data_IF_017864303850
#
_entry.id   IF_017864303850
#
_cell.length_a   1.000
_cell.length_b   1.000
_cell.length_c   1.000
_cell.angle_alpha   90.00
_cell.angle_beta   90.00
_cell.angle_gamma   90.00
#
_symmetry.space_group_name_H-M   'P 1'
#
loop_
_entity.id
_entity.type
_entity.pdbx_description
1 polymer ?
#
# COMPACT_ATOMS: atom_id res chain seq x y z
N UNK A 1 -2.44 15.12 27.09
CA UNK A 1 -4.00 15.03 26.34
C UNK A 1 -4.02 13.65 25.47
N UNK A 2 -5.05 12.44 25.76
CA UNK A 2 -5.17 11.69 24.03
C UNK A 2 -5.58 12.70 23.60
N UNK A 3 -5.45 12.26 21.99
CA UNK A 3 -6.21 12.95 20.75
C UNK A 3 -7.16 11.39 20.26
N UNK A 4 -8.39 12.33 20.03
CA UNK A 4 -9.60 10.79 19.38
C UNK A 4 -9.05 11.47 17.86
N UNK A 5 -9.97 12.77 17.50
CA UNK A 5 -9.74 12.96 15.89
C UNK A 5 -8.76 14.18 15.86
N UNK A 6 -8.33 14.49 14.39
CA UNK A 6 -7.85 15.45 14.22
C UNK A 6 -8.60 16.58 13.25
N UNK A 7 -8.85 17.85 13.61
CA UNK A 7 -9.66 18.83 12.83
C UNK A 7 -8.54 19.33 11.67
N UNK A 8 -8.91 19.46 10.57
CA UNK A 8 -8.78 19.96 9.12
C UNK A 8 -9.33 21.11 8.34
N UNK A 9 -8.67 21.75 7.67
CA UNK A 9 -9.77 22.44 7.00
C UNK A 9 -10.64 22.32 6.16
N UNK A 10 -11.33 22.73 5.53
CA UNK A 10 -12.53 21.93 4.69
C UNK A 10 -11.97 22.23 3.02
N UNK A 11 -11.05 22.87 2.88
CA UNK A 11 -9.77 22.29 1.70
C UNK A 11 -9.40 21.25 1.63
N UNK A 12 -8.29 20.94 2.76
CA UNK A 12 -7.79 19.58 3.38
C UNK A 12 -9.16 18.16 3.33
N UNK A 13 -9.81 18.70 3.65
CA UNK A 13 -10.95 17.40 3.79
C UNK A 13 -11.51 16.99 1.84
N UNK A 14 -11.32 18.55 1.35
CA UNK A 14 -12.20 17.54 0.12
C UNK A 14 -11.25 16.59 -0.79
N UNK A 15 -9.73 17.53 -0.76
CA UNK A 15 -8.96 16.91 -1.48
C UNK A 15 -8.21 15.45 -1.01
N UNK A 16 -8.22 15.50 0.55
CA UNK A 16 -8.43 13.81 1.03
C UNK A 16 -9.53 13.14 0.20
N UNK A 17 -10.79 13.68 0.28
CA UNK A 17 -12.07 12.80 -0.16
C UNK A 17 -11.68 12.43 -2.07
N UNK A 18 -10.97 13.53 -2.83
CA UNK A 18 -10.54 13.08 -3.90
C UNK A 18 -9.18 12.31 -4.00
N UNK A 19 -8.51 12.41 -2.76
CA UNK A 19 -7.64 11.65 -2.96
C UNK A 19 -7.92 9.86 -2.65
N UNK A 20 -9.36 9.70 -1.58
CA UNK A 20 -9.13 8.23 -1.40
C UNK A 20 -9.89 7.51 -2.49
N UNK A 21 -11.06 8.87 -3.43
CA UNK A 21 -11.01 8.31 -4.27
C UNK A 21 -10.97 7.42 -5.59
N UNK A 22 -9.50 8.39 -5.49
CA UNK A 22 -8.66 8.40 -6.49
C UNK A 22 -7.89 7.21 -6.28
N UNK A 23 -7.25 6.85 -5.38
CA UNK A 23 -6.34 5.84 -4.50
C UNK A 23 -7.55 4.47 -4.78
N UNK A 24 -8.71 4.58 -4.54
CA UNK A 24 -9.43 3.56 -4.06
C UNK A 24 -9.68 2.91 -5.72
N UNK A 25 -9.88 3.74 -7.50
CA UNK A 25 -9.69 3.46 -8.15
C UNK A 25 -8.96 2.84 -9.01
N UNK A 26 -7.46 3.16 -8.50
CA UNK A 26 -6.46 2.74 -9.16
C UNK A 26 -6.09 1.39 -8.18
N UNK A 27 -6.23 1.19 -6.82
CA UNK A 27 -5.83 -0.19 -6.69
C UNK A 27 -7.11 -1.09 -6.98
N UNK A 28 -8.54 -1.16 -6.97
CA UNK A 28 -9.32 -1.32 -7.64
C UNK A 28 -9.16 -1.78 -9.37
N UNK A 29 -8.52 -1.11 -9.79
CA UNK A 29 -8.06 -1.22 -11.43
C UNK A 29 -6.99 -2.90 -11.72
N UNK A 30 -5.84 -2.59 -10.05
CA UNK A 30 -4.98 -3.38 -10.67
C UNK A 30 -5.69 -4.71 -10.10
N UNK A 31 -6.68 -5.01 -9.30
CA UNK A 31 -7.46 -6.23 -8.91
C UNK A 31 -7.61 -6.45 -10.23
N UNK A 32 -8.73 -5.34 -11.12
CA UNK A 32 -9.65 -6.10 -12.46
C UNK A 32 -8.39 -6.60 -13.18
N UNK A 33 -7.73 -6.14 -13.53
CA UNK A 33 -6.60 -6.69 -14.51
C UNK A 33 -5.68 -7.33 -14.24
N UNK A 34 -5.49 -8.45 -12.80
CA UNK A 34 -5.36 -9.39 -12.51
C UNK A 34 -6.54 -10.45 -12.71
N UNK A 35 -7.61 -10.21 -12.98
CA UNK A 35 -8.90 -10.98 -13.12
C UNK A 35 -8.72 -11.34 -14.68
N UNK A 36 -8.56 -10.13 -15.88
CA UNK A 36 -8.69 -10.17 -17.29
C UNK A 36 -7.46 -10.41 -17.73
N UNK A 37 -6.90 -10.72 -17.02
CA UNK A 37 -5.18 -11.21 -17.60
C UNK A 37 -5.36 -12.77 -17.70
N UNK A 38 -4.77 -13.35 -18.98
CA UNK A 38 -4.71 -14.92 -19.33
C UNK A 38 -3.64 -15.46 -18.31
N UNK A 39 -4.74 -16.36 -17.52
CA UNK A 39 -3.92 -17.47 -16.45
C UNK A 39 -2.89 -17.96 -16.85
N UNK A 40 -2.36 -18.96 -18.32
CA UNK A 40 -1.22 -19.50 -18.86
C UNK A 40 -0.46 -17.86 -19.23
N UNK A 41 -0.47 -16.49 -19.30
CA UNK A 41 0.73 -15.63 -18.97
C UNK A 41 1.31 -16.12 -18.22
N UNK A 42 2.82 -16.48 -18.38
CA UNK A 42 3.93 -16.62 -17.27
C UNK A 42 3.91 -15.40 -16.41
N UNK A 43 3.52 -14.81 -16.65
CA UNK A 43 3.16 -13.53 -15.47
C UNK A 43 2.69 -13.76 -13.81
N UNK A 44 1.50 -14.60 -13.96
CA UNK A 44 0.92 -15.11 -12.90
C UNK A 44 1.31 -16.13 -11.56
N UNK A 45 2.64 -16.58 -11.98
CA UNK A 45 3.50 -17.27 -11.24
C UNK A 45 4.02 -16.62 -10.19
N UNK A 46 4.41 -16.82 -8.90
CA UNK A 46 4.96 -16.00 -7.91
C UNK A 46 7.00 -15.41 -8.14
N UNK A 47 6.89 -16.48 -8.96
CA UNK A 47 8.75 -16.51 -10.03
C UNK A 47 7.72 -15.72 -11.35
N UNK A 48 6.89 -15.98 -11.76
CA UNK A 48 6.13 -14.87 -12.97
C UNK A 48 6.45 -13.29 -12.83
N UNK A 49 6.46 -12.76 -11.26
CA UNK A 49 6.42 -11.75 -10.63
C UNK A 49 8.01 -11.22 -11.09
N UNK A 50 8.92 -12.25 -10.54
CA UNK A 50 9.91 -11.89 -10.89
C UNK A 50 10.67 -11.70 -12.51
N UNK A 51 10.20 -12.41 -13.17
CA UNK A 51 10.71 -12.47 -14.67
C UNK A 51 9.65 -11.94 -15.61
N UNK A 52 8.29 -11.34 -15.74
CA UNK A 52 7.18 -10.43 -16.58
C UNK A 52 7.52 -8.83 -15.86
N UNK A 53 8.58 -8.66 -15.69
CA UNK A 53 8.93 -7.31 -15.97
C UNK A 53 9.16 -6.89 -17.55
N UNK A 54 8.10 -7.64 -18.47
CA UNK A 54 8.28 -7.27 -19.40
C UNK A 54 7.93 -6.93 -19.82
N UNK A 55 7.44 -5.56 -19.93
CA UNK A 55 6.81 -4.08 -20.37
C UNK A 55 5.09 -3.71 -19.44
N UNK A 56 5.58 -3.14 -18.58
CA UNK A 56 4.76 -2.23 -17.46
C UNK A 56 3.88 -1.55 -18.72
N UNK A 57 2.42 -1.76 -19.08
CA UNK A 57 2.08 -0.88 -20.27
C UNK A 57 2.06 0.55 -19.13
N UNK A 58 2.33 1.26 -20.25
CA UNK A 58 1.83 2.89 -20.02
C UNK A 58 0.47 3.18 -19.01
N UNK A 59 -0.43 2.48 -18.48
CA UNK A 59 -1.40 2.69 -18.45
C UNK A 59 -0.96 1.94 -16.70
N UNK A 60 -0.51 1.09 -17.12
CA UNK A 60 -0.49 0.08 -15.31
C UNK A 60 0.76 1.28 -14.81
N UNK A 61 1.93 1.92 -15.32
CA UNK A 61 2.76 2.87 -14.82
C UNK A 61 1.79 4.23 -14.37
N UNK A 62 0.64 4.85 -15.12
CA UNK A 62 -0.24 5.83 -14.46
C UNK A 62 -0.67 5.13 -13.38
N UNK A 63 -1.65 4.27 -13.80
CA UNK A 63 -2.16 3.43 -11.94
C UNK A 63 -1.52 3.52 -11.10
N UNK A 64 -0.07 3.00 -11.52
CA UNK A 64 1.11 3.37 -10.05
C UNK A 64 1.25 4.57 -9.36
N UNK A 65 1.81 5.40 -10.37
CA UNK A 65 1.67 6.81 -10.23
C UNK A 65 -0.10 7.78 -9.15
N UNK A 66 -0.62 7.19 -9.86
CA UNK A 66 -2.04 7.75 -9.47
C UNK A 66 -2.18 7.24 -7.60
N UNK A 67 -1.84 6.09 -7.63
CA UNK A 67 -2.27 4.80 -6.40
C UNK A 67 -1.36 5.79 -5.35
N UNK A 68 -0.37 5.50 -5.83
CA UNK A 68 1.22 6.33 -5.07
C UNK A 68 1.07 7.57 -4.76
N UNK A 69 0.26 8.32 -6.10
CA UNK A 69 -0.03 9.89 -5.57
C UNK A 69 -0.92 10.45 -4.64
N UNK A 70 -2.04 9.83 -5.05
CA UNK A 70 -3.11 9.55 -3.78
C UNK A 70 -2.77 9.35 -2.37
N UNK A 71 -1.79 8.23 -2.50
CA UNK A 71 -1.79 7.62 -0.35
C UNK A 71 -0.80 9.10 0.31
N UNK A 72 0.59 9.27 -1.03
CA UNK A 72 0.89 10.68 -0.19
C UNK A 72 0.49 11.99 0.00
N UNK A 73 -0.70 11.64 -1.18
CA UNK A 73 -1.65 13.09 -0.53
C UNK A 73 -2.46 13.19 0.48
N UNK A 74 -3.24 11.52 1.27
CA UNK A 74 -3.09 11.84 2.25
C UNK A 74 -2.32 11.97 3.45
N UNK A 75 -1.07 10.62 3.31
CA UNK A 75 -0.46 10.97 4.56
C UNK A 75 -0.07 12.70 4.64
N UNK A 76 0.34 13.25 3.53
CA UNK A 76 0.88 14.37 3.71
C UNK A 76 -0.48 15.57 4.56
N UNK A 77 -1.38 15.22 4.32
CA UNK A 77 -2.60 15.96 5.26
C UNK A 77 -2.25 15.26 6.67
N UNK A 78 -2.52 14.04 6.92
CA UNK A 78 -1.94 13.39 8.24
C UNK A 78 -0.44 14.12 8.96
N UNK A 79 0.19 14.21 8.06
CA UNK A 79 1.80 14.78 8.47
C UNK A 79 1.61 16.10 8.56
N UNK A 80 0.80 17.32 8.20
CA UNK A 80 0.62 18.17 8.57
C UNK A 80 -0.42 18.25 9.91
N UNK A 81 -1.08 17.51 10.28
CA UNK A 81 -2.17 16.97 11.83
C UNK A 81 -0.92 16.61 12.72
N UNK A 82 -0.06 15.37 12.27
CA UNK A 82 1.23 15.33 13.82
C UNK A 82 2.19 16.63 13.60
N UNK A 83 2.42 17.62 12.45
CA UNK A 83 3.22 18.87 13.12
C UNK A 83 2.67 19.84 13.73
N UNK A 84 1.46 20.25 13.58
CA UNK A 84 0.64 21.34 14.75
C UNK A 84 0.37 20.39 16.00
N UNK A 85 0.22 18.80 15.91
CA UNK A 85 0.41 18.70 17.36
C UNK A 85 1.67 18.43 17.71
N UNK A 86 2.59 18.89 17.30
CA UNK A 86 4.15 18.21 18.00
C UNK A 86 4.65 16.93 18.30
N UNK A 87 4.05 15.94 17.34
CA UNK A 87 4.46 14.73 17.34
C UNK A 87 5.03 14.03 16.47
N UNK A 88 6.45 14.91 16.78
CA UNK A 88 8.11 14.33 16.31
C UNK A 88 8.16 12.82 15.89
N UNK A 89 7.96 11.72 16.34
CA UNK A 89 7.86 11.12 16.37
C UNK A 89 6.82 10.23 15.13
N UNK A 90 5.55 10.71 14.92
CA UNK A 90 4.83 10.29 14.23
C UNK A 90 5.12 10.94 12.89
N UNK A 91 5.07 12.10 12.32
CA UNK A 91 5.58 12.83 11.79
C UNK A 91 7.06 12.51 11.22
N UNK A 92 8.31 11.95 11.93
CA UNK A 92 9.18 11.58 11.09
C UNK A 92 8.79 10.01 10.44
N UNK A 93 8.54 9.00 10.94
CA UNK A 93 8.10 7.72 10.63
C UNK A 93 6.99 7.86 9.57
N UNK A 94 5.56 8.76 9.37
CA UNK A 94 4.96 8.70 8.46
C UNK A 94 5.98 9.60 7.57
N UNK A 95 6.75 10.32 7.70
CA UNK A 95 7.84 11.00 6.48
C UNK A 95 8.63 9.54 5.74
N UNK A 96 9.25 8.80 6.67
CA UNK A 96 9.98 7.78 6.05
C UNK A 96 9.01 6.97 5.13
N UNK A 97 7.97 6.49 5.70
CA UNK A 97 7.44 5.76 4.89
C UNK A 97 7.04 6.81 3.20
N UNK A 98 6.61 7.85 3.28
CA UNK A 98 6.19 8.62 2.48
C UNK A 98 7.58 8.65 0.97
N UNK A 99 8.46 8.47 1.54
CA UNK A 99 10.03 8.44 0.96
C UNK A 99 10.17 7.31 0.58
N UNK A 100 10.07 6.35 1.63
CA UNK A 100 10.45 5.54 0.94
C UNK A 100 9.16 4.51 -0.09
N UNK A 101 8.14 5.18 -0.22
CA UNK A 101 6.95 4.48 -1.00
C UNK A 101 7.23 5.37 -2.53
N UNK A 102 7.68 6.39 -2.42
CA UNK A 102 8.05 7.18 -3.30
C UNK A 102 9.17 6.54 -4.31
N UNK A 103 9.90 6.23 -3.36
CA UNK A 103 11.60 5.47 -3.95
C UNK A 103 11.42 4.73 -4.74
N UNK A 104 10.24 3.63 -3.99
CA UNK A 104 9.84 2.18 -4.50
C UNK A 104 9.07 2.67 -5.87
N UNK A 105 8.35 3.65 -5.77
CA UNK A 105 7.66 3.34 -7.35
C UNK A 105 8.76 3.74 -8.11
N UNK A 106 9.52 5.13 -8.24
CA UNK A 106 10.75 5.35 -8.91
C UNK A 106 10.81 4.11 -9.46
N UNK A 107 12.25 3.17 -8.40
CA UNK A 107 12.71 2.14 -8.82
C UNK A 107 12.19 0.86 -9.33
N UNK A 108 10.68 0.93 -9.27
CA UNK A 108 10.20 0.08 -10.07
C UNK A 108 9.95 0.75 -11.58
N UNK A 109 9.61 1.83 -11.74
CA UNK A 109 9.00 1.95 -12.67
C UNK A 109 10.33 2.64 -13.89
N UNK A 110 11.65 2.94 -13.31
CA UNK A 110 12.86 3.89 -14.09
C UNK A 110 13.54 2.66 -14.53
N UNK A 111 14.32 1.92 -12.91
CA UNK A 111 15.35 0.98 -12.88
C UNK A 111 15.29 -0.06 -14.21
N UNK A 112 14.19 -1.15 -13.57
CA UNK A 112 13.41 -2.11 -13.92
C UNK A 112 13.97 -2.95 -15.01
N UNK A 113 14.05 -1.46 -16.14
CA UNK A 113 13.68 -1.95 -17.15
C UNK A 113 15.65 -1.20 -17.95
N UNK A 114 16.50 -1.13 -16.98
CA UNK A 114 17.78 -0.85 -17.05
C UNK A 114 17.94 -1.96 -18.23
N UNK A 115 18.90 -1.86 -19.34
CA UNK A 115 20.18 -2.58 -19.75
C UNK A 115 20.92 -2.60 -19.23
N UNK A 116 21.27 -2.33 -18.13
CA UNK A 116 22.50 -3.02 -17.51
C UNK A 116 21.94 -3.64 -16.04
N UNK A 117 22.55 -5.08 -15.85
CA UNK A 117 22.43 -6.20 -15.39
C UNK A 117 22.57 -5.42 -13.66
N UNK A 118 23.86 -4.78 -13.55
CA UNK A 118 23.79 -4.43 -12.34
C UNK A 118 22.48 -3.32 -11.54
N UNK A 119 22.17 -2.07 -12.48
CA UNK A 119 21.07 -1.17 -11.84
C UNK A 119 19.98 -1.75 -11.57
N UNK A 120 19.82 -2.78 -12.50
CA UNK A 120 18.28 -3.31 -12.50
C UNK A 120 18.39 -4.91 -11.12
N UNK A 121 19.51 -5.01 -11.08
CA UNK A 121 19.76 -6.13 -9.52
C UNK A 121 19.65 -4.92 -8.74
N UNK A 122 20.68 -4.31 -8.23
CA UNK A 122 20.37 -3.00 -7.63
C UNK A 122 19.13 -2.57 -6.95
N UNK A 123 18.33 -2.39 -8.01
CA UNK A 123 16.79 -1.87 -7.90
C UNK A 123 15.85 -2.97 -7.35
N UNK A 124 15.86 -4.32 -7.91
CA UNK A 124 14.90 -5.40 -7.44
C UNK A 124 15.44 -5.44 -5.79
N UNK A 125 16.71 -5.67 -5.39
CA UNK A 125 16.98 -5.67 -3.88
C UNK A 125 16.74 -4.62 -3.04
N UNK A 126 16.49 -3.18 -3.85
CA UNK A 126 16.30 -1.94 -3.03
C UNK A 126 15.08 -1.75 -3.06
N UNK A 127 14.08 -2.02 -4.04
CA UNK A 127 12.33 -2.46 -3.79
C UNK A 127 12.07 -3.24 -2.67
N UNK A 128 12.41 -4.80 -2.61
CA UNK A 128 12.50 -5.74 -1.57
C UNK A 128 12.63 -4.91 -0.32
N UNK A 129 14.02 -4.44 0.25
CA UNK A 129 14.12 -4.02 1.56
C UNK A 129 13.18 -2.92 1.79
N UNK A 130 12.67 -1.81 0.62
CA UNK A 130 11.79 -0.70 0.72
C UNK A 130 10.71 -1.12 1.29
N UNK A 131 9.99 -2.62 0.55
CA UNK A 131 8.89 -2.78 1.09
C UNK A 131 8.73 -3.59 2.53
N UNK A 132 9.87 -4.11 2.74
CA UNK A 132 9.74 -4.60 4.32
C UNK A 132 10.54 -3.76 5.51
N UNK A 133 11.01 -2.31 4.70
CA UNK A 133 10.93 -1.20 5.57
C UNK A 133 9.97 -0.06 6.12
N UNK A 134 9.15 -0.30 4.83
CA UNK A 134 7.91 0.45 5.00
C UNK A 134 6.64 -0.87 5.91
N UNK A 135 6.57 -1.96 5.27
CA UNK A 135 5.63 -2.72 5.96
C UNK A 135 6.04 -2.92 8.18
N UNK A 136 7.57 -2.79 8.32
CA UNK A 136 7.89 -2.42 9.94
C UNK A 136 7.65 -1.40 9.95
N UNK A 137 7.90 0.20 9.13
CA UNK A 137 7.35 1.38 9.64
C UNK A 137 5.91 1.77 10.13
N UNK A 138 4.95 1.09 9.07
CA UNK A 138 3.50 0.60 9.05
C UNK A 138 3.06 0.43 10.72
N UNK A 139 3.98 -0.80 10.56
CA UNK A 139 3.26 -1.39 11.96
C UNK A 139 3.75 -0.48 13.21
N UNK A 140 5.19 -0.11 13.53
CA UNK A 140 5.22 0.44 14.56
C UNK A 140 4.71 1.98 14.42
N UNK A 141 4.43 2.82 13.37
CA UNK A 141 3.33 4.08 13.32
C UNK A 141 2.15 3.60 14.22
N UNK A 142 1.83 2.81 13.45
CA UNK A 142 0.36 1.56 14.06
C UNK A 142 0.28 1.59 15.70
N UNK A 143 1.52 0.91 16.22
CA UNK A 143 2.05 0.41 17.55
C UNK A 143 1.70 1.91 18.37
N UNK A 144 2.74 3.17 18.25
CA UNK A 144 2.82 4.39 18.52
C UNK A 144 1.13 4.94 18.70
N UNK A 145 0.44 4.60 17.68
CA UNK A 145 -0.57 5.38 17.61
C UNK A 145 -1.88 4.97 18.58
N UNK A 146 -1.74 3.38 18.48
CA UNK A 146 -2.56 2.66 19.54
C UNK A 146 -1.97 3.44 20.95
N UNK A 147 -0.89 3.02 21.11
CA UNK A 147 -0.26 3.31 22.89
C UNK A 147 -0.78 4.65 23.21
N UNK A 148 -0.63 5.73 21.72
CA UNK A 148 -1.03 7.28 22.20
C UNK A 148 -1.98 8.39 22.37
N UNK A 149 -2.69 7.34 21.29
CA UNK A 149 -4.01 7.93 20.89
C UNK A 149 -5.70 7.14 21.69
N UNK A 150 -6.52 7.94 21.27
CA UNK A 150 -7.70 7.00 22.04
C UNK A 150 -8.96 6.87 20.84
N UNK A 151 -9.63 6.18 20.53
CA UNK A 151 -11.50 6.43 19.80
C UNK A 151 -10.97 6.20 18.60
N UNK A 152 -11.43 7.01 17.53
CA UNK A 152 -11.03 6.96 16.01
C UNK A 152 -9.57 6.89 15.75
N UNK A 153 -8.58 7.87 16.27
CA UNK A 153 -7.34 7.61 15.98
C UNK A 153 -6.79 6.26 16.40
N UNK A 154 -7.08 5.64 17.53
CA UNK A 154 -6.85 4.30 17.63
C UNK A 154 -6.99 3.32 16.81
N UNK A 155 -8.52 3.31 16.59
CA UNK A 155 -8.73 2.37 15.48
C UNK A 155 -7.84 2.61 14.18
N UNK A 156 -7.67 3.54 13.41
CA UNK A 156 -6.67 3.66 12.65
C UNK A 156 -5.38 3.11 12.65
N UNK A 157 -5.01 3.65 13.84
CA UNK A 157 -3.48 2.87 14.24
C UNK A 157 -3.67 1.00 14.28
N UNK A 158 -4.53 1.05 14.79
CA UNK A 158 -4.97 -0.92 14.79
C UNK A 158 -5.32 -1.04 13.62
N UNK A 159 -5.43 -0.43 12.65
CA UNK A 159 -6.12 -0.94 10.93
C UNK A 159 -4.56 -1.38 10.54
N UNK A 160 -3.47 -0.36 11.11
CA UNK A 160 -2.20 0.14 10.27
C UNK A 160 -1.26 -1.61 10.74
N UNK A 161 -1.39 -1.99 11.90
CA UNK A 161 -0.42 -3.13 12.60
C UNK A 161 -1.58 -4.79 11.72
N UNK A 162 -2.66 -4.03 11.68
CA UNK A 162 -3.91 -5.11 11.39
C UNK A 162 -3.79 -6.13 9.81
N UNK A 163 -4.03 -4.74 9.11
CA UNK A 163 -3.36 -5.04 7.59
C UNK A 163 -2.82 -5.94 6.98
N UNK A 164 -1.30 -4.98 7.33
CA UNK A 164 0.06 -5.45 6.91
C UNK A 164 0.10 -7.22 7.26
N UNK A 165 -0.49 -7.57 8.45
CA UNK A 165 -0.17 -8.82 9.09
C UNK A 165 -1.09 -9.71 8.07
N UNK A 166 -2.26 -9.50 8.28
CA UNK A 166 -3.09 -10.53 7.06
C UNK A 166 -2.63 -10.37 5.68
N UNK A 167 -1.98 -8.95 5.18
CA UNK A 167 -1.36 -9.30 3.92
C UNK A 167 -0.47 -10.32 3.92
N UNK A 168 0.05 -10.09 4.82
CA UNK A 168 1.71 -11.37 4.59
C UNK A 168 1.20 -12.72 4.83
N UNK A 169 -0.07 -13.14 5.88
CA UNK A 169 -0.88 -14.26 5.42
C UNK A 169 -1.39 -14.57 4.16
N UNK A 170 -2.04 -14.00 3.26
CA UNK A 170 -2.41 -13.89 2.31
C UNK A 170 -0.90 -14.19 1.14
N UNK A 171 -0.14 -13.52 1.49
CA UNK A 171 1.14 -14.42 0.39
C UNK A 171 1.64 -15.32 0.98
N UNK A 172 1.58 -15.91 2.40
CA UNK A 172 2.13 -16.98 2.96
C UNK A 172 1.24 -18.33 2.04
N UNK A 173 0.01 -17.75 2.04
CA UNK A 173 -0.73 -18.98 1.91
C UNK A 173 -0.62 -19.12 0.14
N UNK A 174 -0.53 -18.20 0.07
CA UNK A 174 -0.33 -17.91 -1.79
C UNK A 174 1.06 -19.10 -2.41
N UNK A 175 2.49 -18.36 -1.52
CA UNK A 175 2.92 -19.53 -1.45
C UNK A 175 3.01 -20.68 -1.29
N UNK A 176 2.34 -21.00 -0.25
CA UNK A 176 2.10 -22.21 0.18
C UNK A 176 1.42 -23.34 -0.83
N UNK A 177 0.21 -22.76 -1.61
CA UNK A 177 -0.66 -23.10 -2.53
C UNK A 177 0.55 -23.69 -4.21
N UNK A 178 0.99 -22.84 -4.01
CA UNK A 178 2.10 -22.67 -5.52
C UNK A 178 3.12 -24.05 -5.30
N UNK A 179 3.44 -23.53 -4.11
CA UNK A 179 4.78 -24.59 -3.52
C UNK A 179 5.31 -26.12 -3.43
N UNK A 180 3.81 -26.11 -2.15
CA UNK A 180 3.53 -27.30 -1.25
C UNK A 180 2.43 -27.76 -1.57
N UNK A 181 1.60 -27.42 -1.83
CA UNK A 181 0.06 -27.80 -2.37
C UNK A 181 -0.02 -28.58 -3.52
N UNK A 182 0.22 -30.12 -3.18
CA UNK A 182 0.70 -30.96 -4.56
C UNK A 182 -1.14 -31.15 -5.10
N UNK A 183 -1.00 -31.37 -6.19
CA UNK A 183 -2.42 -31.94 -6.81
C UNK A 183 -3.22 -30.71 -7.38
N UNK A 184 -3.27 -29.56 -6.87
CA UNK A 184 -3.54 -28.39 -7.78
C UNK A 184 -2.98 -27.83 -9.31
N UNK A 185 -4.35 -27.38 -9.73
CA UNK A 185 -3.80 -27.16 -11.27
C UNK A 185 -3.51 -25.42 -11.49
N UNK A 186 -2.81 -25.10 -11.99
CA UNK A 186 -2.69 -23.56 -12.25
C UNK A 186 -4.04 -22.96 -12.68
N UNK A 187 -5.14 -23.09 -13.16
CA UNK A 187 -6.39 -22.52 -13.15
C UNK A 187 -6.79 -22.22 -11.77
N UNK A 188 -6.65 -23.41 -10.76
CA UNK A 188 -6.86 -23.68 -9.64
C UNK A 188 -6.67 -22.40 -8.67
N UNK A 189 -4.99 -22.83 -8.78
CA UNK A 189 -4.55 -21.94 -8.06
C UNK A 189 -4.47 -20.14 -7.75
N UNK A 190 -4.78 -19.93 -9.49
CA UNK A 190 -5.40 -18.56 -10.31
C UNK A 190 -6.18 -17.89 -9.77
N UNK A 191 -7.71 -19.20 -9.02
CA UNK A 191 -8.39 -18.32 -8.51
C UNK A 191 -8.72 -18.32 -7.24
N UNK A 192 -8.21 -19.23 -6.84
CA UNK A 192 -7.40 -18.51 -4.75
C UNK A 192 -6.34 -17.40 -4.74
N UNK A 193 -5.20 -17.00 -5.89
CA UNK A 193 -4.83 -15.78 -6.15
C UNK A 193 -6.06 -14.68 -5.66
N UNK A 194 -6.51 -14.94 -7.55
CA UNK A 194 -6.95 -13.50 -7.79
C UNK A 194 -8.74 -13.67 -6.74
N UNK A 195 -9.04 -14.64 -5.72
CA UNK A 195 -10.04 -14.51 -4.49
C UNK A 195 -8.97 -13.23 -3.31
N UNK A 196 -7.74 -14.07 -3.24
CA UNK A 196 -6.62 -13.13 -2.23
C UNK A 196 -6.79 -11.77 -2.61
N UNK A 197 -6.90 -11.48 -3.71
CA UNK A 197 -6.68 -9.92 -4.39
C UNK A 197 -7.48 -8.88 -4.12
N UNK A 198 -8.78 -9.75 -4.11
CA UNK A 198 -10.48 -8.72 -3.73
C UNK A 198 -9.86 -8.43 -1.96
N UNK A 199 -9.58 -9.40 -1.38
CA UNK A 199 -9.28 -9.67 0.23
C UNK A 199 -8.17 -8.31 0.84
N UNK A 200 -6.76 -8.51 -0.56
CA UNK A 200 -6.01 -7.40 -0.50
C UNK A 200 -6.28 -5.87 -0.59
N UNK A 201 -7.31 -5.84 -1.52
CA UNK A 201 -7.94 -4.79 -1.80
C UNK A 201 -8.44 -4.24 -0.98
N UNK A 202 -9.29 -4.90 0.07
CA UNK A 202 -9.64 -4.46 1.14
C UNK A 202 -9.11 -4.20 2.57
N UNK A 203 -8.04 -4.89 2.49
CA UNK A 203 -7.26 -4.43 3.54
C UNK A 203 -5.97 -3.43 2.91
N UNK A 204 -6.12 -2.85 2.09
CA UNK A 204 -4.98 -1.79 1.64
C UNK A 204 -6.02 -0.21 1.50
N UNK A 205 -7.05 -0.44 1.30
CA UNK A 205 -8.04 1.02 1.40
C UNK A 205 -8.64 1.15 2.58
N UNK A 206 -8.79 -0.02 3.70
CA UNK A 206 -9.74 0.04 5.16
C UNK A 206 -8.81 1.11 6.06
N UNK A 207 -7.72 1.27 6.02
CA UNK A 207 -6.68 2.46 6.83
C UNK A 207 -7.05 3.39 6.56
N UNK A 208 -6.99 3.88 4.98
CA UNK A 208 -7.34 5.16 4.60
C UNK A 208 -8.66 5.19 4.98
N UNK A 209 -9.98 4.52 4.58
CA UNK A 209 -11.30 4.74 5.09
C UNK A 209 -10.96 5.07 6.33
N UNK A 210 -10.47 4.72 7.31
CA UNK A 210 -10.42 4.46 8.58
C UNK A 210 -9.51 5.84 9.09
N UNK A 211 -8.37 6.70 8.66
CA UNK A 211 -8.26 7.96 8.21
C UNK A 211 -9.24 9.20 7.88
N UNK A 212 -10.02 8.63 7.23
CA UNK A 212 -10.70 9.86 6.91
C UNK A 212 -11.40 9.99 7.75
N UNK A 213 -12.27 8.63 8.65
CA UNK A 213 -12.82 8.82 9.99
C UNK A 213 -12.40 9.57 11.15
N UNK A 214 -11.47 9.60 11.04
CA UNK A 214 -10.73 9.82 12.08
C UNK A 214 -10.32 11.43 12.13
N UNK A 215 -10.74 12.57 10.64
CA UNK A 215 -10.48 13.67 10.38
C UNK A 215 -11.98 14.06 10.42
N UNK A 216 -11.92 15.28 11.19
CA UNK A 216 -13.44 16.32 11.65
C UNK A 216 -12.82 17.53 10.95
N UNK A 217 -13.90 17.84 10.02
CA UNK A 217 -13.40 19.68 9.46
C UNK A 217 -13.68 20.58 10.41
N UNK A 218 -12.89 21.67 10.01
CA UNK A 218 -13.11 22.44 11.12
C UNK A 218 -14.31 23.42 10.69
N UNK A 219 -16.00 23.44 11.72
CA UNK A 219 -16.94 24.17 11.44
C UNK A 219 -16.63 25.96 11.78
N UNK A 220 -15.93 26.69 10.53
CA UNK A 220 -16.15 27.86 9.90
C UNK A 220 -17.73 28.31 9.40
#
# INVERSE_FOLDING_TARGET
MKINTFLISKTKSEVFNWALGLYTLATGMTVVDGWISDPNDPAQGVIGSLQTLQALSPVQVAEGAIGVGAALTMWGVLQSCFARTKRAFHFTFLGLMMVFSLLTFICTTLFTYSTDTAIRTFASHFVNYSYSAIAINTVLLGAFMVGGCVGKLRAYGASLIIAPIFMGGITLLNYYLYNVAGGLTLPEIATYVNMGSIVGLVLTVLPMGLLRWALETEEN
#
